data_IF_851072971880
#
_entry.id   IF_851072971880
#
_cell.length_a   1.000
_cell.length_b   1.000
_cell.length_c   1.000
_cell.angle_alpha   90.00
_cell.angle_beta   90.00
_cell.angle_gamma   90.00
#
_symmetry.space_group_name_H-M   'P 1'
#
loop_
_entity.id
_entity.type
_entity.pdbx_description
1 polymer ?
#
# COMPACT_ATOMS: atom_id res chain seq x y z
N UNK A 1 -4.53 14.95 -37.22
CA UNK A 1 -6.08 14.81 -37.83
C UNK A 1 -6.96 16.00 -38.77
N UNK A 2 -7.54 16.89 -37.96
CA UNK A 2 -7.96 17.99 -38.35
C UNK A 2 -7.23 18.78 -39.52
N UNK A 3 -6.00 19.76 -39.35
CA UNK A 3 -5.01 20.09 -40.19
C UNK A 3 -4.77 19.01 -41.68
N UNK A 4 -4.66 17.40 -41.30
CA UNK A 4 -4.65 16.44 -42.46
C UNK A 4 -5.55 16.37 -43.78
N UNK A 5 -6.85 16.84 -42.82
CA UNK A 5 -7.98 16.52 -43.21
C UNK A 5 -8.52 18.01 -44.07
N UNK A 6 -8.17 19.07 -43.65
CA UNK A 6 -8.16 20.48 -44.40
C UNK A 6 -7.09 20.67 -45.12
N UNK A 7 -6.62 19.60 -45.37
CA UNK A 7 -5.14 19.92 -46.35
C UNK A 7 -5.25 18.39 -47.29
N UNK A 8 -6.53 17.85 -47.45
CA UNK A 8 -6.06 16.65 -48.33
C UNK A 8 -5.10 15.61 -47.95
N UNK A 9 -4.21 15.25 -47.03
CA UNK A 9 -2.99 14.45 -47.20
C UNK A 9 -3.97 13.30 -46.20
N UNK A 10 -2.77 12.54 -46.41
CA UNK A 10 -3.29 11.03 -46.10
C UNK A 10 -2.79 10.94 -44.78
N UNK A 11 -3.24 10.71 -43.43
CA UNK A 11 -3.02 10.55 -42.31
C UNK A 11 -2.00 9.47 -42.17
N UNK A 12 -0.39 9.93 -41.76
CA UNK A 12 0.02 8.40 -41.35
C UNK A 12 0.42 8.87 -40.02
N UNK A 13 0.18 7.60 -39.20
CA UNK A 13 0.03 7.56 -37.75
C UNK A 13 1.39 7.40 -37.50
N UNK A 14 2.75 7.18 -37.82
CA UNK A 14 3.83 6.78 -37.30
C UNK A 14 4.20 8.41 -37.50
N UNK A 15 3.58 10.11 -38.14
CA UNK A 15 4.64 10.94 -38.14
C UNK A 15 3.55 11.70 -37.67
N UNK A 16 2.01 11.79 -36.90
CA UNK A 16 1.27 12.48 -35.61
C UNK A 16 2.05 11.75 -34.27
N UNK A 17 2.57 10.36 -34.08
CA UNK A 17 3.12 10.74 -32.60
C UNK A 17 4.78 11.51 -32.75
N UNK A 18 4.51 12.55 -31.94
CA UNK A 18 5.86 12.94 -31.53
C UNK A 18 6.46 12.65 -30.68
N UNK A 19 7.83 11.43 -30.75
CA UNK A 19 8.18 11.22 -29.11
C UNK A 19 8.94 11.84 -28.50
N UNK A 20 9.69 13.15 -28.72
CA UNK A 20 10.09 14.11 -28.69
C UNK A 20 9.50 14.46 -27.38
N UNK A 21 7.94 14.85 -27.74
CA UNK A 21 7.23 15.40 -26.55
C UNK A 21 7.13 14.33 -25.15
N UNK A 22 7.24 13.35 -25.19
CA UNK A 22 7.34 12.38 -24.41
C UNK A 22 9.16 12.41 -23.23
N UNK A 23 9.48 12.02 -24.34
CA UNK A 23 11.46 12.37 -23.47
C UNK A 23 11.70 13.68 -23.03
N UNK A 24 11.04 14.76 -23.99
CA UNK A 24 11.66 15.98 -23.06
C UNK A 24 10.39 16.32 -21.75
N UNK A 25 9.09 15.96 -21.76
CA UNK A 25 8.22 16.20 -20.71
C UNK A 25 8.88 15.30 -19.58
N UNK A 26 9.00 13.78 -19.57
CA UNK A 26 9.80 12.83 -18.58
C UNK A 26 11.23 14.01 -17.69
N UNK A 27 12.22 14.25 -18.98
CA UNK A 27 12.97 15.06 -18.62
C UNK A 27 12.92 16.04 -17.99
N UNK A 28 12.22 16.94 -18.12
CA UNK A 28 11.95 18.14 -17.75
C UNK A 28 11.23 17.93 -16.16
N UNK A 29 10.20 16.92 -16.42
CA UNK A 29 9.74 17.14 -14.64
C UNK A 29 10.03 15.92 -13.71
N UNK A 30 11.38 15.17 -14.05
CA UNK A 30 12.12 14.75 -13.28
C UNK A 30 13.68 15.45 -12.94
N UNK A 31 13.69 16.40 -13.83
CA UNK A 31 15.07 17.02 -13.44
C UNK A 31 14.62 18.37 -12.45
N UNK A 32 13.48 19.19 -12.92
CA UNK A 32 13.03 20.43 -11.99
C UNK A 32 12.17 19.89 -10.99
N UNK A 33 11.55 18.89 -10.98
CA UNK A 33 10.57 18.39 -9.86
C UNK A 33 9.08 19.14 -9.90
N UNK A 34 9.13 19.66 -11.15
CA UNK A 34 7.52 20.26 -11.70
C UNK A 34 6.93 19.61 -12.23
N UNK A 35 5.87 19.02 -12.00
CA UNK A 35 4.73 17.86 -12.48
C UNK A 35 3.44 18.90 -13.03
N UNK A 36 3.48 18.78 -14.29
CA UNK A 36 2.47 19.71 -15.09
C UNK A 36 2.45 20.55 -16.21
N UNK A 37 2.18 21.41 -16.97
CA UNK A 37 2.20 21.76 -18.21
C UNK A 37 3.63 22.93 -18.11
N UNK A 38 4.64 22.97 -18.68
CA UNK A 38 5.68 23.22 -18.49
C UNK A 38 4.63 24.97 -18.66
N UNK A 39 4.15 25.48 -19.93
CA UNK A 39 3.36 26.02 -20.10
C UNK A 39 2.73 27.15 -19.22
N UNK A 40 2.44 26.20 -17.96
CA UNK A 40 1.65 26.73 -16.96
C UNK A 40 2.08 26.35 -15.58
N UNK A 41 3.12 27.02 -15.43
CA UNK A 41 4.03 26.61 -14.16
C UNK A 41 3.40 26.85 -12.84
N UNK A 42 2.05 28.10 -12.48
CA UNK A 42 1.33 28.12 -11.45
C UNK A 42 0.32 26.90 -10.96
N UNK A 43 0.24 26.15 -11.76
CA UNK A 43 -0.74 24.56 -11.57
C UNK A 43 0.18 23.79 -11.37
N UNK A 44 0.99 23.60 -11.26
CA UNK A 44 2.24 22.38 -11.17
C UNK A 44 2.73 21.67 -9.74
N UNK A 45 2.78 20.71 -9.61
CA UNK A 45 2.86 20.09 -8.27
C UNK A 45 4.48 20.36 -8.18
N UNK A 46 5.08 21.26 -7.71
CA UNK A 46 6.09 21.34 -7.46
C UNK A 46 7.16 20.44 -6.44
N UNK A 47 8.52 19.85 -6.34
CA UNK A 47 9.51 19.27 -5.32
C UNK A 47 8.74 17.88 -5.40
N UNK A 48 8.25 17.18 -6.09
CA UNK A 48 8.18 15.60 -6.16
C UNK A 48 9.45 15.04 -6.59
N UNK A 49 10.54 15.60 -7.50
CA UNK A 49 11.78 15.00 -7.77
C UNK A 49 13.12 16.51 -6.96
N UNK A 50 14.12 15.58 -6.33
CA UNK A 50 14.70 16.36 -5.79
C UNK A 50 16.20 15.90 -6.00
N UNK A 51 17.19 16.62 -5.75
CA UNK A 51 18.36 16.16 -5.86
C UNK A 51 19.07 15.66 -4.72
N UNK A 52 19.43 14.59 -4.86
CA UNK A 52 20.03 12.94 -3.81
C UNK A 52 20.67 13.71 -2.57
N UNK A 53 20.58 14.08 -1.86
CA UNK A 53 21.57 14.57 -0.41
C UNK A 53 23.06 13.71 -0.53
N UNK A 54 23.85 13.63 -0.71
CA UNK A 54 25.21 12.57 -0.18
C UNK A 54 26.10 13.64 1.07
N UNK A 55 25.88 13.93 1.40
CA UNK A 55 26.99 14.41 2.34
C UNK A 55 27.39 13.22 3.48
N UNK A 56 26.87 12.64 3.72
CA UNK A 56 26.65 11.42 4.59
C UNK A 56 26.03 10.22 3.34
N UNK A 57 26.99 8.76 3.97
CA UNK A 57 25.70 7.79 3.82
C UNK A 57 24.60 7.32 4.41
N UNK A 58 24.54 7.63 5.68
CA UNK A 58 23.01 8.27 6.54
C UNK A 58 22.05 8.54 5.89
N UNK A 59 22.55 10.04 5.11
CA UNK A 59 22.03 11.15 4.93
C UNK A 59 21.22 10.65 3.71
N UNK A 60 21.81 9.93 2.93
CA UNK A 60 21.31 9.31 1.72
C UNK A 60 20.33 8.34 1.76
N UNK A 61 20.19 7.88 2.25
CA UNK A 61 19.32 6.51 3.18
C UNK A 61 18.40 7.58 3.43
N UNK A 62 18.43 8.44 4.68
CA UNK A 62 17.09 9.41 5.00
C UNK A 62 16.43 9.95 4.09
N UNK A 63 16.94 10.39 3.02
CA UNK A 63 16.30 11.30 1.69
C UNK A 63 15.48 10.25 0.97
N UNK A 64 16.09 8.98 0.73
CA UNK A 64 15.17 8.11 0.00
C UNK A 64 13.88 7.66 0.61
N UNK A 65 14.01 8.13 1.92
CA UNK A 65 12.71 7.73 2.82
C UNK A 65 11.59 8.69 3.35
N UNK A 66 12.06 9.87 2.91
CA UNK A 66 11.36 11.04 3.23
C UNK A 66 10.28 11.16 2.60
N UNK A 67 9.03 11.42 2.90
CA UNK A 67 7.67 11.58 2.48
C UNK A 67 7.56 13.36 3.08
N UNK A 68 6.71 14.37 1.76
CA UNK A 68 6.70 15.28 2.02
C UNK A 68 4.89 16.09 2.21
N UNK A 69 4.30 16.70 2.72
CA UNK A 69 3.02 17.05 3.01
C UNK A 69 3.00 17.57 1.94
N UNK A 70 1.57 17.69 0.81
CA UNK A 70 1.53 18.81 -0.04
C UNK A 70 1.07 20.27 0.66
N UNK A 71 0.94 20.71 1.56
CA UNK A 71 0.28 21.54 2.32
C UNK A 71 1.43 22.85 1.65
N UNK A 72 0.73 24.07 1.38
CA UNK A 72 1.91 24.93 1.33
C UNK A 72 2.16 25.52 3.14
N UNK A 73 3.92 26.09 2.59
CA UNK A 73 4.92 26.34 3.66
C UNK A 73 4.35 27.74 4.32
N UNK A 74 3.60 28.49 3.99
CA UNK A 74 3.12 29.85 4.30
C UNK A 74 2.07 29.72 5.14
N UNK A 75 1.23 28.37 5.72
CA UNK A 75 0.49 28.32 6.41
C UNK A 75 0.60 27.72 7.36
N UNK A 76 0.78 28.22 9.06
CA UNK A 76 0.91 28.44 10.22
C UNK A 76 -0.22 27.31 11.15
N UNK A 77 -0.39 26.51 9.94
CA UNK A 77 -1.24 25.49 10.60
C UNK A 77 -0.86 23.96 11.63
N UNK A 78 -1.42 23.97 12.45
CA UNK A 78 -0.55 23.70 12.95
C UNK A 78 -1.06 21.78 13.30
N UNK A 79 -2.85 21.59 13.32
CA UNK A 79 -3.16 20.07 13.37
C UNK A 79 -2.14 19.02 12.02
N UNK A 80 -1.88 19.33 11.25
CA UNK A 80 -1.14 18.71 10.25
C UNK A 80 0.40 18.22 10.82
N UNK A 81 1.26 19.60 11.45
CA UNK A 81 2.16 19.77 11.86
C UNK A 81 2.69 18.56 12.80
N UNK A 82 1.44 18.58 14.35
CA UNK A 82 1.83 18.00 15.19
C UNK A 82 1.95 16.19 15.19
N UNK A 83 2.45 15.71 16.21
CA UNK A 83 2.58 14.11 16.15
C UNK A 83 1.41 13.39 16.57
N UNK A 84 0.51 12.91 16.07
CA UNK A 84 -0.65 11.78 15.91
C UNK A 84 0.20 11.13 16.18
N UNK A 85 -1.00 10.33 16.91
CA UNK A 85 -0.87 8.85 17.82
C UNK A 85 -0.65 7.66 16.66
N UNK A 86 -1.20 8.50 15.94
CA UNK A 86 -0.96 7.36 14.62
C UNK A 86 0.15 6.44 13.76
N UNK A 87 0.91 8.05 14.22
CA UNK A 87 2.20 7.65 13.64
C UNK A 87 3.19 6.59 14.00
N UNK A 88 2.63 6.34 15.50
CA UNK A 88 3.44 5.29 16.13
C UNK A 88 3.90 4.21 15.07
N UNK A 89 5.07 3.80 15.46
CA UNK A 89 5.67 2.70 14.08
C UNK A 89 5.39 2.63 12.67
N UNK A 90 5.43 4.00 11.87
CA UNK A 90 5.06 4.44 10.53
C UNK A 90 6.08 5.40 10.21
N UNK A 91 6.26 6.07 11.25
CA UNK A 91 7.16 7.27 11.18
C UNK A 91 7.82 7.72 12.35
N UNK A 92 8.91 8.24 12.12
CA UNK A 92 9.99 8.57 12.94
C UNK A 92 9.50 10.39 13.44
N UNK A 93 9.20 9.57 14.99
CA UNK A 93 8.69 10.74 15.46
C UNK A 93 9.53 12.24 15.86
N UNK A 94 10.70 11.72 15.43
CA UNK A 94 11.92 12.93 16.00
C UNK A 94 12.50 13.51 14.52
N UNK A 95 12.70 12.67 13.67
CA UNK A 95 13.27 12.73 12.36
C UNK A 95 12.67 13.99 11.23
N UNK A 96 12.18 15.45 11.49
CA UNK A 96 11.55 16.45 10.94
C UNK A 96 12.24 17.42 11.00
N UNK A 97 12.67 18.28 9.86
CA UNK A 97 13.93 19.21 9.65
C UNK A 97 13.19 20.40 10.99
N UNK A 98 13.50 21.50 11.28
CA UNK A 98 13.08 22.07 11.74
C UNK A 98 12.53 23.90 11.02
N UNK A 99 12.22 24.59 11.30
CA UNK A 99 11.39 25.91 11.09
C UNK A 99 10.00 25.79 10.31
N UNK A 100 9.64 25.93 9.28
CA UNK A 100 8.51 25.98 8.48
C UNK A 100 8.55 24.48 7.71
N UNK A 101 8.95 23.31 7.54
CA UNK A 101 8.96 22.26 7.21
C UNK A 101 9.07 21.41 8.36
N UNK A 102 8.72 21.83 9.61
CA UNK A 102 8.34 21.06 10.91
C UNK A 102 7.28 20.55 10.85
N UNK A 103 7.21 18.57 10.83
CA UNK A 103 6.28 17.83 10.88
C UNK A 103 5.42 17.91 9.56
N UNK A 104 5.63 18.58 8.92
CA UNK A 104 4.89 18.25 6.82
C UNK A 104 6.57 17.54 6.36
N UNK A 105 7.42 17.50 6.42
CA UNK A 105 8.31 16.44 5.89
C UNK A 105 8.88 15.48 6.87
N UNK A 106 8.42 13.80 6.52
CA UNK A 106 8.37 12.99 7.98
C UNK A 106 9.03 11.73 7.16
N UNK A 107 10.07 10.82 7.87
CA UNK A 107 10.91 10.19 7.21
C UNK A 107 9.82 8.58 7.96
N UNK A 108 10.11 7.60 7.19
CA UNK A 108 9.21 6.23 7.24
C UNK A 108 10.17 5.87 8.16
N UNK A 109 9.03 4.88 9.41
CA UNK A 109 10.18 3.98 10.49
C UNK A 109 11.00 2.67 9.81
N UNK A 110 11.79 2.44 10.07
CA UNK A 110 13.03 1.66 9.89
C UNK A 110 11.92 0.05 8.74
N UNK A 111 10.81 -0.40 10.10
CA UNK A 111 10.23 -1.49 9.61
C UNK A 111 8.69 -1.10 8.59
N UNK A 112 8.82 -0.15 8.40
CA UNK A 112 7.89 0.41 7.52
C UNK A 112 7.53 0.03 5.99
N UNK A 113 7.10 -0.44 5.36
CA UNK A 113 6.87 -0.89 4.25
C UNK A 113 5.39 -0.14 3.72
N UNK A 114 5.39 0.21 2.03
CA UNK A 114 3.97 0.89 1.48
C UNK A 114 3.82 0.14 0.29
N UNK A 115 2.33 -0.14 0.41
CA UNK A 115 1.81 -1.33 -0.58
C UNK A 115 1.66 -1.01 -1.77
N UNK A 116 2.12 -1.79 -2.63
CA UNK A 116 2.26 -1.60 -3.87
C UNK A 116 0.44 -1.94 -4.74
N UNK A 117 -0.48 -2.70 -3.91
CA UNK A 117 -1.61 -3.23 -4.08
C UNK A 117 -1.71 -4.24 -5.26
N UNK A 118 -3.19 -4.94 -4.76
CA UNK A 118 -3.29 -6.02 -5.71
C UNK A 118 -4.78 -5.80 -6.30
N UNK A 119 -4.80 -6.79 -7.36
CA UNK A 119 -6.62 -7.15 -7.92
C UNK A 119 -7.52 -6.85 -7.09
N UNK A 120 -8.49 -6.18 -7.01
CA UNK A 120 -9.57 -7.07 -5.66
C UNK A 120 -10.83 -7.98 -6.47
N UNK A 121 -10.64 -8.19 -7.98
CA UNK A 121 -11.48 -9.06 -8.51
C UNK A 121 -11.17 -10.52 -7.72
N UNK A 122 -10.56 -10.79 -7.84
CA UNK A 122 -10.43 -12.15 -6.92
C UNK A 122 -10.94 -12.35 -5.45
N UNK A 123 -10.79 -11.59 -4.39
CA UNK A 123 -11.03 -11.84 -3.72
C UNK A 123 -12.99 -11.58 -3.51
N UNK A 124 -13.10 -10.52 -4.46
CA UNK A 124 -14.63 -10.42 -4.39
C UNK A 124 -14.96 -11.45 -4.56
N UNK A 125 -14.61 -12.47 -6.43
CA UNK A 125 -15.28 -13.37 -6.72
C UNK A 125 -15.12 -14.66 -5.28
N UNK A 126 -14.31 -14.92 -4.92
CA UNK A 126 -13.83 -16.02 -3.46
C UNK A 126 -15.20 -15.69 -2.95
N UNK A 127 -15.46 -14.13 -2.32
CA UNK A 127 -16.33 -13.65 -1.32
C UNK A 127 -17.70 -14.48 -1.97
N UNK A 128 -18.20 -13.96 -3.41
CA UNK A 128 -19.53 -14.26 -3.86
C UNK A 128 -19.44 -15.86 -3.95
N UNK A 129 -18.51 -16.85 -3.92
CA UNK A 129 -18.60 -18.03 -3.67
C UNK A 129 -18.68 -18.89 -2.28
N UNK A 130 -18.59 -17.72 -1.55
CA UNK A 130 -18.70 -18.07 0.26
C UNK A 130 -19.94 -17.35 0.58
N UNK A 131 -20.78 -17.41 -0.09
CA UNK A 131 -22.13 -17.05 0.15
C UNK A 131 -22.32 -15.46 0.56
N UNK A 132 -21.72 -14.48 -0.03
CA UNK A 132 -21.78 -13.26 0.04
C UNK A 132 -22.62 -12.84 -0.93
N UNK A 133 -24.05 -12.16 -0.43
CA UNK A 133 -24.90 -11.93 -1.50
C UNK A 133 -24.89 -10.65 -2.17
N UNK A 134 -24.54 -10.17 -3.60
CA UNK A 134 -23.89 -9.21 -4.15
C UNK A 134 -25.61 -8.18 -3.82
N UNK A 135 -24.24 -6.59 -4.19
CA UNK A 135 -25.75 -6.12 -3.52
C UNK A 135 -26.94 -5.95 -4.94
N UNK A 136 -26.89 -6.23 -5.75
CA UNK A 136 -28.42 -5.99 -6.69
C UNK A 136 -28.95 -6.93 -6.20
N UNK A 137 -28.54 -8.05 -5.13
CA UNK A 137 -29.46 -8.99 -5.33
C UNK A 137 -29.94 -9.01 -3.76
N UNK A 138 -29.36 -8.04 -2.82
CA UNK A 138 -29.89 -7.92 -1.79
C UNK A 138 -31.39 -7.06 -1.57
N UNK A 139 -32.07 -7.45 -0.40
CA UNK A 139 -33.44 -6.79 0.11
C UNK A 139 -33.47 -6.65 1.54
N UNK A 140 -32.94 -5.44 1.63
CA UNK A 140 -32.56 -5.00 3.37
C UNK A 140 -33.50 -5.30 4.55
N UNK A 141 -35.53 -5.61 3.74
CA UNK A 141 -36.48 -6.13 4.12
C UNK A 141 -36.61 -7.25 5.06
N UNK A 142 -35.67 -8.55 3.79
CA UNK A 142 -35.79 -9.74 4.36
C UNK A 142 -34.47 -9.81 5.35
N UNK A 143 -33.47 -9.07 5.66
CA UNK A 143 -32.16 -9.56 6.07
C UNK A 143 -31.40 -8.09 6.82
N UNK A 144 -32.25 -7.03 7.79
CA UNK A 144 -32.26 -6.17 8.17
C UNK A 144 -30.71 -5.67 9.15
N UNK A 145 -30.04 -7.13 8.97
CA UNK A 145 -29.07 -7.51 10.17
C UNK A 145 -27.63 -7.67 9.52
N UNK A 146 -27.73 -8.30 8.17
CA UNK A 146 -26.64 -8.47 7.64
C UNK A 146 -25.87 -7.33 7.62
N UNK A 147 -24.32 -8.27 7.25
CA UNK A 147 -22.76 -6.84 7.33
C UNK A 147 -22.69 -6.71 6.21
N UNK A 148 -22.93 -5.37 6.05
CA UNK A 148 -21.80 -4.42 4.59
C UNK A 148 -20.59 -5.11 4.63
N UNK A 149 -20.30 -5.28 2.85
CA UNK A 149 -19.00 -5.62 2.54
C UNK A 149 -18.56 -4.31 1.85
N UNK A 150 -17.52 -4.35 2.38
CA UNK A 150 -16.78 -3.05 1.45
C UNK A 150 -15.40 -3.52 0.82
N UNK A 151 -15.04 -3.25 -0.35
CA UNK A 151 -13.73 -3.50 -1.27
C UNK A 151 -13.58 -1.61 -1.86
N UNK A 152 -12.29 -1.49 -1.28
CA UNK A 152 -11.28 -0.24 -1.41
C UNK A 152 -12.78 0.76 -1.97
N UNK A 153 -13.59 0.83 -0.53
CA UNK A 153 -14.71 2.28 -0.41
C UNK A 153 -15.84 1.71 -1.19
N UNK A 154 -16.10 1.02 -1.99
CA UNK A 154 -17.02 0.15 -3.33
C UNK A 154 -18.19 -0.86 -1.75
N UNK A 155 -19.18 -0.64 -1.87
CA UNK A 155 -20.20 -1.49 -1.17
C UNK A 155 -20.42 -2.75 -2.43
N UNK A 156 -19.66 -3.99 -2.47
CA UNK A 156 -20.07 -4.71 -2.77
C UNK A 156 -21.22 -5.62 -2.47
N UNK A 157 -21.83 -5.90 -1.53
CA UNK A 157 -22.47 -7.00 -1.10
C UNK A 157 -22.71 -6.80 0.27
N UNK A 158 -23.42 -7.91 0.95
CA UNK A 158 -23.39 -8.55 2.23
C UNK A 158 -23.50 -9.78 2.70
N UNK A 159 -23.10 -10.08 4.06
CA UNK A 159 -23.17 -11.41 4.23
C UNK A 159 -23.73 -11.88 6.05
N UNK A 160 -24.68 -12.69 5.99
CA UNK A 160 -25.04 -12.68 7.20
C UNK A 160 -24.01 -13.47 8.62
N UNK A 161 -22.97 -14.12 7.96
CA UNK A 161 -22.48 -14.55 8.81
C UNK A 161 -21.20 -14.30 8.97
N UNK A 162 -20.75 -12.95 8.82
CA UNK A 162 -19.70 -12.22 8.98
C UNK A 162 -18.56 -12.89 9.61
N UNK A 163 -18.49 -13.25 10.98
CA UNK A 163 -17.58 -13.72 11.84
C UNK A 163 -16.70 -15.15 11.07
N UNK A 164 -17.68 -15.42 10.55
CA UNK A 164 -16.68 -16.80 9.65
C UNK A 164 -16.19 -16.28 8.26
N UNK A 165 -17.25 -15.43 7.43
CA UNK A 165 -16.14 -14.81 6.39
C UNK A 165 -14.63 -14.68 6.71
N UNK A 166 -14.79 -13.35 7.84
CA UNK A 166 -13.58 -12.81 8.18
C UNK A 166 -12.17 -13.81 8.60
N UNK A 167 -12.94 -14.81 9.38
CA UNK A 167 -11.71 -15.53 10.01
C UNK A 167 -11.19 -16.39 8.56
N UNK A 168 -12.13 -16.95 7.78
CA UNK A 168 -11.51 -17.51 6.30
C UNK A 168 -10.78 -16.24 5.36
N UNK A 169 -10.80 -15.12 5.46
CA UNK A 169 -10.15 -14.46 4.29
C UNK A 169 -8.70 -14.15 5.38
N UNK A 170 -8.78 -13.84 6.54
CA UNK A 170 -7.84 -14.10 7.44
C UNK A 170 -6.90 -14.76 7.05
N UNK A 171 -7.37 -16.01 6.90
CA UNK A 171 -6.84 -17.07 6.90
C UNK A 171 -6.14 -17.51 5.43
N UNK A 172 -6.80 -16.88 4.69
CA UNK A 172 -6.36 -17.03 3.01
C UNK A 172 -5.06 -15.95 3.41
N UNK A 173 -5.28 -15.02 4.13
CA UNK A 173 -3.94 -13.93 3.92
C UNK A 173 -2.65 -14.43 5.31
N UNK A 174 -2.78 -15.18 5.94
CA UNK A 174 -1.93 -15.68 6.50
C UNK A 174 -1.32 -17.27 6.01
N UNK A 175 -2.03 -17.69 5.16
CA UNK A 175 -1.17 -18.92 4.03
C UNK A 175 -0.40 -18.25 2.98
N UNK A 176 -0.75 -16.49 2.56
CA UNK A 176 0.09 -16.25 1.10
C UNK A 176 -0.82 -16.39 -0.06
N UNK A 177 -2.19 -16.99 0.08
CA UNK A 177 -3.56 -17.50 -0.75
C UNK A 177 -3.79 -15.81 -1.36
N UNK A 178 -3.71 -14.91 -0.48
CA UNK A 178 -4.17 -13.37 -0.81
C UNK A 178 -3.22 -12.81 -0.41
N UNK A 179 -2.78 -11.49 -1.26
CA UNK A 179 -1.32 -10.89 -0.96
C UNK A 179 -1.18 -10.45 0.47
N UNK A 180 -0.25 -10.28 1.31
CA UNK A 180 0.00 -10.44 2.46
C UNK A 180 -0.73 -8.35 3.00
N UNK A 181 -0.51 -8.01 2.03
CA UNK A 181 -0.89 -6.00 1.66
C UNK A 181 -2.45 -6.04 2.10
N UNK A 182 -3.80 -6.77 1.72
CA UNK A 182 -4.83 -6.65 1.88
C UNK A 182 -4.97 -6.41 3.25
N UNK A 183 -5.71 -5.39 3.57
CA UNK A 183 -5.92 -4.97 4.85
C UNK A 183 -7.62 -5.48 5.10
N UNK A 184 -7.66 -6.27 6.43
CA UNK A 184 -8.58 -6.44 6.73
C UNK A 184 -9.47 -5.91 8.20
N UNK A 185 -10.71 -5.28 7.96
CA UNK A 185 -11.33 -4.70 8.95
C UNK A 185 -12.91 -4.82 9.36
N UNK A 186 -13.05 -5.59 10.27
CA UNK A 186 -14.79 -6.09 10.79
C UNK A 186 -14.88 -4.66 11.84
N UNK A 187 -15.59 -3.73 11.39
CA UNK A 187 -16.17 -3.00 12.56
C UNK A 187 -17.61 -3.50 12.89
N UNK A 188 -17.55 -4.27 14.12
CA UNK A 188 -19.02 -4.92 14.25
C UNK A 188 -20.17 -3.72 14.86
N UNK A 189 -19.81 -2.56 14.98
CA UNK A 189 -20.53 -1.29 15.69
C UNK A 189 -21.77 -0.89 14.18
N UNK A 190 -20.60 -0.46 13.58
CA UNK A 190 -21.03 -0.46 12.04
C UNK A 190 -21.76 -1.76 11.39
N UNK A 191 -21.46 -2.57 11.50
CA UNK A 191 -22.10 -3.50 10.67
C UNK A 191 -21.32 -4.12 9.40
N UNK A 192 -20.29 -3.47 9.69
CA UNK A 192 -19.21 -3.48 7.85
C UNK A 192 -18.16 -4.53 7.76
N UNK A 193 -17.64 -4.61 6.85
CA UNK A 193 -16.55 -5.45 6.74
C UNK A 193 -15.52 -4.71 5.98
N UNK A 194 -14.78 -4.12 5.79
CA UNK A 194 -13.90 -3.17 4.88
C UNK A 194 -12.57 -3.74 4.85
N UNK A 195 -11.96 -4.29 3.30
CA UNK A 195 -10.88 -4.27 2.57
C UNK A 195 -10.78 -3.36 2.13
N UNK A 196 -8.97 -3.49 2.14
CA UNK A 196 -8.55 -2.18 1.63
C UNK A 196 -7.34 -3.31 0.55
N UNK A 197 -7.39 -3.23 -0.73
CA UNK A 197 -6.14 -3.56 -1.97
C UNK A 197 -5.52 -2.53 -2.47
N UNK A 198 -5.78 -1.64 -2.27
CA UNK A 198 -5.15 -0.28 -2.84
C UNK A 198 -3.44 0.03 -2.54
N UNK A 199 -3.12 0.49 -3.24
CA UNK A 199 -1.13 0.78 -3.12
C UNK A 199 -1.43 2.28 -2.33
N UNK A 200 -0.13 2.42 -1.64
CA UNK A 200 0.20 3.91 -0.45
C UNK A 200 -0.23 3.60 0.84
N UNK A 201 -0.76 2.77 0.96
CA UNK A 201 -0.75 2.12 2.70
C UNK A 201 0.64 1.82 3.31
N UNK A 202 0.35 2.35 4.17
CA UNK A 202 1.89 2.36 5.30
C UNK A 202 1.31 1.11 6.18
N UNK A 203 2.04 0.07 6.34
CA UNK A 203 2.16 -0.81 7.08
C UNK A 203 3.40 -1.48 8.16
N UNK A 204 3.17 -2.26 8.95
CA UNK A 204 4.57 -2.68 9.57
C UNK A 204 3.99 -3.79 10.06
N UNK A 205 5.44 -4.85 9.82
CA UNK A 205 5.40 -6.07 10.16
C UNK A 205 5.03 -6.27 11.84
N UNK A 206 4.16 -7.42 12.12
CA UNK A 206 4.02 -7.65 13.83
C UNK A 206 4.02 -9.16 13.99
N UNK A 207 4.65 -9.59 15.07
CA UNK A 207 3.87 -10.71 15.30
C UNK A 207 2.71 -11.00 15.71
N UNK A 208 2.24 -12.44 15.58
CA UNK A 208 0.43 -12.80 15.23
C UNK A 208 0.88 -13.31 16.98
N UNK A 209 -0.08 -13.33 17.36
CA UNK A 209 -0.42 -14.15 18.87
C UNK A 209 -1.89 -15.08 18.64
N UNK A 210 -2.07 -16.35 18.54
CA UNK A 210 -2.57 -17.04 19.03
C UNK A 210 -3.91 -17.30 19.99
N UNK A 211 -4.97 -16.90 18.76
CA UNK A 211 -6.08 -16.75 19.59
C UNK A 211 -7.49 -17.48 19.34
N UNK A 212 -7.02 -18.73 18.97
CA UNK A 212 -7.60 -20.22 18.40
C UNK A 212 -8.04 -20.38 20.17
N UNK A 213 -9.11 -20.47 20.86
CA UNK A 213 -9.37 -21.66 21.84
C UNK A 213 -9.06 -23.03 22.62
N UNK A 214 -9.14 -23.21 21.24
CA UNK A 214 -8.80 -24.55 20.53
C UNK A 214 -7.52 -25.04 20.54
N UNK A 215 -6.25 -24.40 20.38
CA UNK A 215 -5.10 -24.32 20.16
C UNK A 215 -4.07 -24.38 21.64
N UNK A 216 -3.49 -25.59 21.54
CA UNK A 216 -2.45 -25.59 22.89
C UNK A 216 -1.80 -24.76 23.09
N UNK A 217 -1.76 -23.62 22.12
CA UNK A 217 -0.67 -22.62 21.84
C UNK A 217 -1.45 -21.36 22.62
N UNK A 218 -2.46 -21.46 22.54
CA UNK A 218 -3.46 -20.75 22.94
C UNK A 218 -2.98 -19.35 23.82
N UNK A 219 -3.24 -17.57 23.58
CA UNK A 219 -2.42 -16.97 24.27
C UNK A 219 -1.19 -16.59 24.12
N UNK A 220 -0.49 -17.63 23.72
CA UNK A 220 0.92 -17.54 23.19
C UNK A 220 1.70 -16.83 21.62
N UNK A 221 2.63 -16.30 21.33
CA UNK A 221 3.35 -15.96 20.01
C UNK A 221 3.01 -17.03 19.20
N UNK A 222 2.76 -17.15 17.46
CA UNK A 222 2.61 -17.61 17.09
C UNK A 222 4.25 -18.27 16.28
N UNK A 223 4.96 -17.46 16.64
CA UNK A 223 6.81 -17.77 16.79
C UNK A 223 7.24 -18.90 17.42
N UNK A 224 7.75 -19.01 17.44
CA UNK A 224 8.70 -20.55 18.21
C UNK A 224 9.59 -20.42 18.77
N UNK A 225 10.60 -20.79 19.62
CA UNK A 225 12.20 -20.98 19.32
C UNK A 225 12.14 -22.21 18.20
N UNK A 226 11.70 -23.31 18.21
CA UNK A 226 11.98 -23.81 16.72
C UNK A 226 11.71 -23.38 15.15
N UNK A 227 10.74 -22.37 15.20
CA UNK A 227 11.13 -21.70 14.53
C UNK A 227 12.56 -20.61 14.17
N UNK A 228 12.66 -20.13 15.54
CA UNK A 228 14.52 -19.37 15.52
C UNK A 228 15.35 -20.34 15.08
N UNK A 229 15.63 -21.39 15.25
CA UNK A 229 16.39 -22.72 15.62
C UNK A 229 16.50 -22.62 13.85
N UNK A 230 15.45 -23.15 13.37
CA UNK A 230 15.42 -23.29 12.27
C UNK A 230 16.28 -21.97 11.16
N UNK A 231 15.71 -20.61 11.20
CA UNK A 231 16.37 -20.01 10.78
C UNK A 231 17.78 -19.67 11.05
N UNK A 232 18.07 -19.65 11.74
CA UNK A 232 19.53 -19.91 12.25
C UNK A 232 20.60 -21.17 11.33
N UNK A 233 20.04 -22.40 11.55
CA UNK A 233 20.30 -23.19 10.61
C UNK A 233 20.27 -22.93 9.27
N UNK A 234 18.61 -22.15 8.70
CA UNK A 234 19.06 -22.20 7.55
C UNK A 234 20.09 -21.11 6.62
N UNK A 235 20.30 -20.07 7.87
CA UNK A 235 21.53 -19.11 7.72
C UNK A 235 22.70 -19.52 7.63
N UNK A 236 23.24 -21.02 7.96
CA UNK A 236 24.15 -21.79 7.75
C UNK A 236 24.33 -22.53 6.42
N UNK A 237 22.98 -23.11 5.96
CA UNK A 237 22.85 -24.05 5.18
C UNK A 237 23.02 -23.38 3.65
N UNK A 238 22.16 -21.82 3.46
CA UNK A 238 22.48 -20.81 2.56
C UNK A 238 23.23 -20.59 2.30
N UNK A 239 24.64 -20.66 2.44
CA UNK A 239 25.58 -19.90 1.91
C UNK A 239 26.15 -20.39 0.54
N UNK A 240 26.14 -21.77 0.57
CA UNK A 240 26.15 -22.32 -0.89
C UNK A 240 24.93 -22.88 -1.70
N UNK A 241 23.90 -22.36 -1.79
CA UNK A 241 23.01 -22.59 -2.24
C UNK A 241 22.59 -21.44 -3.12
N UNK A 242 22.08 -21.93 -4.91
CA UNK A 242 21.46 -20.69 -5.70
C UNK A 242 20.70 -20.18 -5.15
N UNK A 243 19.54 -19.06 -5.52
CA UNK A 243 18.85 -17.97 -5.49
C UNK A 243 17.25 -18.42 -5.10
N UNK A 244 17.18 -19.99 -6.30
CA UNK A 244 15.74 -20.64 -6.56
C UNK A 244 15.85 -21.95 -5.34
N UNK A 245 16.58 -22.57 -5.26
CA UNK A 245 17.04 -23.31 -4.02
C UNK A 245 17.07 -23.18 -2.80
N UNK A 246 17.61 -21.73 -2.50
CA UNK A 246 17.21 -20.86 -1.28
C UNK A 246 15.26 -20.66 -1.12
N UNK A 247 14.61 -20.45 -2.14
CA UNK A 247 13.31 -19.92 -2.50
C UNK A 247 12.49 -20.87 -1.83
N UNK A 248 12.66 -22.14 -2.25
CA UNK A 248 12.61 -23.79 -1.98
C UNK A 248 12.23 -24.19 -0.94
N UNK A 249 13.53 -24.23 -0.44
CA UNK A 249 13.96 -25.17 1.00
C UNK A 249 14.28 -24.21 1.99
N UNK A 250 14.66 -22.88 1.81
CA UNK A 250 14.67 -22.22 3.20
C UNK A 250 13.44 -21.58 3.94
N UNK A 251 13.31 -21.37 4.97
CA UNK A 251 12.33 -20.77 5.79
C UNK A 251 12.86 -19.09 5.54
N UNK A 252 11.79 -18.42 4.34
CA UNK A 252 12.12 -16.93 4.84
C UNK A 252 10.52 -16.37 4.39
N UNK A 253 10.98 -15.17 4.23
CA UNK A 253 10.09 -14.33 3.41
C UNK A 253 9.76 -14.35 1.94
N UNK A 254 8.67 -14.54 1.40
CA UNK A 254 8.24 -15.15 0.34
C UNK A 254 7.44 -13.67 0.06
N UNK A 255 8.41 -12.58 -0.15
CA UNK A 255 7.45 -11.67 -0.64
C UNK A 255 8.39 -9.90 -1.37
#
# INVERSE_FOLDING_TARGET
>A
LQKCVENNKEFNLTLAVKSTTLTNGLKYSLATGNWGDQKKAMSSKAGVSQVLNRYTFASTLSHLRRTNTPIGRDGKIAKPRQLHNTHWGLVCPAETPEGQACGLVKNLALMCYITVGTPSEPIIDFMVQRNMEVLEEYEPLNNPNATKIFVNGVWVGVHSQPAHLVATVLNLRRRGLISYEVSLVRDIRDREFKIFTDAGRVCRPLFVVDNDPKSNNYGNLALTKAHIAKLEDDRELGVDMDAQEKEDKLMGWQG
#
